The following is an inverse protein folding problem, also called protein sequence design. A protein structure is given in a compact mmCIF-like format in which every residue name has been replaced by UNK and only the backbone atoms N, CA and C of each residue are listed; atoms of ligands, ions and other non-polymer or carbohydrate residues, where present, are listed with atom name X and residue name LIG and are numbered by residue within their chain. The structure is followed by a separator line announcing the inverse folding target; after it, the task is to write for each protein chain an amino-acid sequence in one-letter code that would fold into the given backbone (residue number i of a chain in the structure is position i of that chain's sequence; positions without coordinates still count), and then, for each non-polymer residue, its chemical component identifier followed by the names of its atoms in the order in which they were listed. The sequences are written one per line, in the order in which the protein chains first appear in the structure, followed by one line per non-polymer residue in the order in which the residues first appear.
data_IF_714359893405
#
_entry.id   IF_714359893405
#
_cell.length_a   1.000
_cell.length_b   1.000
_cell.length_c   1.000
_cell.angle_alpha   90.00
_cell.angle_beta   90.00
_cell.angle_gamma   90.00
#
_symmetry.space_group_name_H-M   'P 1'
#
loop_
_entity.id
_entity.type
_entity.pdbx_description
1 polymer ?
#
# COMPACT_ATOMS: atom_id res chain seq x y z
N UNK A 1 14.18 6.81 -5.25
CA UNK A 1 15.37 5.41 -5.81
C UNK A 1 15.20 5.30 -7.49
N UNK A 2 14.21 5.74 -7.97
CA UNK A 2 14.62 5.38 -9.53
C UNK A 2 14.59 6.70 -9.88
N UNK A 3 14.09 7.83 -9.50
CA UNK A 3 14.35 9.23 -9.97
C UNK A 3 15.75 9.42 -9.41
N UNK A 4 15.88 9.05 -8.47
CA UNK A 4 17.80 9.45 -8.10
C UNK A 4 18.77 8.87 -9.59
N UNK A 5 18.62 7.42 -9.53
CA UNK A 5 19.17 6.84 -10.57
C UNK A 5 19.14 7.52 -12.12
N UNK A 6 17.70 7.89 -12.52
CA UNK A 6 17.52 8.73 -13.85
C UNK A 6 18.05 9.83 -13.84
N UNK A 7 18.12 10.65 -12.76
CA UNK A 7 18.94 11.81 -12.70
C UNK A 7 20.47 11.70 -12.41
N UNK A 8 20.78 10.85 -12.18
CA UNK A 8 22.74 10.94 -11.86
C UNK A 8 23.02 10.14 -13.35
N UNK A 9 22.11 9.66 -14.23
CA UNK A 9 22.84 9.88 -15.46
C UNK A 9 23.00 10.95 -16.24
N UNK A 10 22.51 11.81 -15.70
CA UNK A 10 22.34 13.25 -16.11
C UNK A 10 23.33 14.40 -15.45
N UNK A 11 24.03 13.95 -14.29
CA UNK A 11 24.90 14.39 -13.49
C UNK A 11 24.19 15.08 -12.36
N UNK A 12 23.08 15.03 -12.30
CA UNK A 12 22.12 15.36 -11.15
C UNK A 12 21.96 14.70 -9.90
N UNK A 13 23.33 15.12 -8.96
CA UNK A 13 23.53 14.37 -7.78
C UNK A 13 23.20 14.64 -6.36
N UNK A 14 22.80 16.42 -6.63
CA UNK A 14 22.37 17.20 -5.53
C UNK A 14 21.14 17.67 -5.33
N UNK A 15 20.62 18.20 -4.85
CA UNK A 15 19.76 19.01 -4.48
C UNK A 15 19.45 20.16 -5.27
N UNK A 16 21.06 21.30 -5.02
CA UNK A 16 21.82 22.09 -5.78
C UNK A 16 21.66 22.21 -7.14
N UNK A 17 21.94 21.18 -7.45
CA UNK A 17 22.33 20.53 -8.82
C UNK A 17 20.83 20.73 -9.90
N UNK A 18 19.84 19.92 -8.83
CA UNK A 18 18.74 19.86 -9.31
C UNK A 18 18.13 21.07 -9.16
N UNK A 19 17.82 22.10 -8.49
CA UNK A 19 17.35 23.49 -8.21
C UNK A 19 18.00 24.27 -9.78
N UNK A 20 19.21 24.01 -9.79
CA UNK A 20 20.00 25.00 -11.14
C UNK A 20 19.63 24.46 -12.23
N UNK A 21 18.77 23.22 -12.55
CA UNK A 21 18.26 22.47 -13.56
C UNK A 21 17.46 23.33 -14.70
N UNK A 22 17.31 22.82 -15.93
CA UNK A 22 16.06 23.64 -16.45
C UNK A 22 14.62 22.79 -15.74
N UNK A 23 13.97 23.39 -15.88
CA UNK A 23 12.40 22.57 -15.40
C UNK A 23 11.75 21.65 -16.43
N UNK A 24 12.09 22.33 -17.71
CA UNK A 24 11.27 21.19 -19.00
C UNK A 24 12.33 20.11 -19.39
N UNK A 25 13.84 20.22 -18.69
CA UNK A 25 14.76 19.05 -19.02
C UNK A 25 13.58 17.87 -17.76
N UNK A 26 13.63 18.33 -16.74
CA UNK A 26 13.31 17.87 -15.44
C UNK A 26 11.72 16.79 -15.63
N UNK A 27 10.74 17.93 -16.24
CA UNK A 27 9.47 17.10 -16.82
C UNK A 27 9.25 16.40 -17.89
N UNK A 28 10.58 16.06 -18.98
CA UNK A 28 10.80 15.32 -19.90
C UNK A 28 11.56 14.01 -19.38
N UNK A 29 12.33 13.92 -18.61
CA UNK A 29 12.65 12.98 -17.34
C UNK A 29 12.35 12.32 -16.73
N UNK A 30 11.01 13.00 -15.60
CA UNK A 30 10.23 12.21 -15.03
C UNK A 30 8.93 13.04 -14.58
N UNK A 31 8.46 13.61 -15.92
CA UNK A 31 6.96 13.95 -15.79
C UNK A 31 6.73 15.19 -15.04
N UNK A 32 5.29 14.65 -14.47
CA UNK A 32 4.92 16.24 -13.14
C UNK A 32 6.09 16.12 -11.99
N UNK A 33 6.41 14.73 -11.68
CA UNK A 33 7.55 14.60 -10.70
C UNK A 33 8.19 15.51 -11.13
N UNK A 34 9.11 15.64 -12.03
CA UNK A 34 10.34 16.21 -12.24
C UNK A 34 10.41 17.96 -12.25
N UNK A 35 8.74 18.22 -12.61
CA UNK A 35 8.78 19.90 -12.40
C UNK A 35 8.66 20.41 -10.92
N UNK A 36 7.42 19.23 -10.18
CA UNK A 36 7.42 19.15 -8.15
C UNK A 36 9.19 19.38 -7.72
N UNK A 37 9.65 18.45 -8.26
CA UNK A 37 10.85 18.00 -7.42
C UNK A 37 11.94 19.53 -7.39
N UNK A 38 12.15 19.95 -8.93
CA UNK A 38 12.42 21.47 -9.14
C UNK A 38 12.14 22.58 -7.83
N UNK A 39 11.06 22.62 -7.89
CA UNK A 39 10.53 23.84 -7.21
C UNK A 39 11.00 23.55 -5.86
N UNK A 40 10.29 22.32 -5.23
CA UNK A 40 10.67 21.94 -3.90
C UNK A 40 11.94 21.84 -3.84
N UNK A 41 13.31 21.96 -4.61
CA UNK A 41 14.17 22.12 -4.81
C UNK A 41 14.52 23.90 -4.44
N UNK A 42 13.85 24.34 -5.09
CA UNK A 42 14.32 26.33 -4.99
C UNK A 42 13.40 26.46 -3.63
N UNK A 43 12.85 25.78 -2.97
CA UNK A 43 11.88 26.24 -1.87
C UNK A 43 10.86 26.18 -2.21
N UNK A 44 10.03 26.44 -3.07
CA UNK A 44 8.65 26.84 -3.89
C UNK A 44 7.54 25.36 -3.08
N UNK A 45 7.69 24.90 -2.02
CA UNK A 45 6.42 24.64 -1.45
C UNK A 45 5.32 25.12 -1.17
N UNK A 46 4.42 24.76 -2.10
CA UNK A 46 3.05 25.96 -2.25
C UNK A 46 1.54 24.95 -1.63
N UNK A 47 2.31 23.46 -0.93
CA UNK A 47 1.52 22.71 -0.49
C UNK A 47 0.33 23.33 0.54
N UNK A 48 -1.16 23.53 -0.12
CA UNK A 48 -1.76 23.99 1.18
C UNK A 48 -2.05 23.04 2.84
N UNK A 49 -2.10 23.57 3.90
CA UNK A 49 -2.11 22.88 5.00
C UNK A 49 -3.71 22.70 5.41
N UNK A 50 -3.97 21.46 4.86
CA UNK A 50 -5.77 21.09 4.97
C UNK A 50 -6.09 21.03 6.31
N UNK A 51 -7.26 22.04 6.54
CA UNK A 51 -7.67 21.04 7.85
C UNK A 51 -8.32 19.84 8.27
N UNK A 52 -8.56 19.12 8.97
CA UNK A 52 -9.06 18.08 9.55
C UNK A 52 -10.09 18.08 9.15
N UNK A 53 -10.80 18.51 9.20
CA UNK A 53 -12.42 18.62 8.36
C UNK A 53 -12.77 18.22 7.07
N UNK A 54 -11.37 18.33 6.39
CA UNK A 54 -10.65 18.19 4.77
C UNK A 54 -10.46 17.15 4.64
N UNK A 55 -10.42 16.15 5.55
CA UNK A 55 -9.15 14.76 4.86
C UNK A 55 -10.32 14.50 4.06
N UNK A 56 -8.84 14.09 2.77
CA UNK A 56 -9.65 12.95 2.29
C UNK A 56 -10.01 11.09 2.71
N UNK A 57 -11.44 10.90 2.08
CA UNK A 57 -11.53 9.36 1.98
C UNK A 57 -11.02 8.33 2.36
N UNK A 58 -10.47 7.42 3.75
CA UNK A 58 -9.80 6.66 3.89
C UNK A 58 -9.33 5.69 3.22
N UNK A 59 -8.30 5.40 2.04
CA UNK A 59 -8.01 4.85 0.69
C UNK A 59 -8.03 3.08 1.26
N UNK A 60 -7.06 2.85 1.69
CA UNK A 60 -6.52 1.53 3.17
C UNK A 60 -6.14 1.72 4.18
N UNK A 61 -6.41 0.20 5.43
CA UNK A 61 -6.31 0.64 6.89
C UNK A 61 -5.45 -0.77 6.43
N UNK A 62 -4.05 -0.70 7.01
CA UNK A 62 -3.26 -1.65 6.97
C UNK A 62 -2.49 -1.90 8.38
N UNK A 63 -2.12 -2.78 8.38
CA UNK A 63 -1.29 -2.77 9.62
C UNK A 63 0.58 -3.90 9.29
N UNK A 64 0.83 -3.67 9.92
CA UNK A 64 2.64 -4.95 9.46
C UNK A 64 3.49 -4.56 10.69
N UNK A 65 4.25 -5.69 10.71
CA UNK A 65 5.09 -5.72 11.80
C UNK A 65 6.26 -6.67 11.26
N UNK A 66 7.44 -6.35 11.77
CA UNK A 66 8.37 -6.56 11.53
C UNK A 66 8.91 -7.68 13.15
N UNK A 67 9.14 -8.85 12.51
CA UNK A 67 9.46 -9.78 13.75
C UNK A 67 10.77 -9.81 14.56
N UNK A 68 10.59 -10.68 15.57
CA UNK A 68 11.97 -10.30 16.60
C UNK A 68 12.75 -11.55 15.90
N UNK A 69 12.29 -12.37 15.45
CA UNK A 69 12.91 -13.67 14.53
C UNK A 69 12.56 -13.46 13.55
N UNK A 70 13.34 -14.03 11.95
CA UNK A 70 12.07 -15.04 10.77
C UNK A 70 11.51 -15.89 11.08
N UNK A 71 10.09 -15.82 10.49
CA UNK A 71 9.55 -16.55 10.44
C UNK A 71 9.81 -17.84 9.21
N UNK A 72 9.66 -19.16 9.58
CA UNK A 72 10.37 -19.78 9.08
C UNK A 72 8.79 -21.24 8.86
N UNK A 73 8.07 -21.38 9.47
CA UNK A 73 7.14 -22.14 10.00
C UNK A 73 5.57 -21.54 9.72
N UNK A 74 4.61 -22.48 9.14
CA UNK A 74 3.37 -21.97 8.42
C UNK A 74 2.59 -21.35 9.76
N UNK A 75 2.68 -22.39 10.88
CA UNK A 75 2.10 -21.50 12.32
C UNK A 75 2.15 -20.27 12.79
N UNK A 76 3.63 -20.44 13.03
CA UNK A 76 4.21 -18.99 13.07
C UNK A 76 3.86 -17.78 11.90
N UNK A 77 3.51 -18.07 10.78
CA UNK A 77 3.43 -17.33 10.01
C UNK A 77 1.50 -17.11 10.25
N UNK A 78 0.58 -17.82 10.51
CA UNK A 78 -0.58 -18.10 10.86
C UNK A 78 -0.87 -16.95 11.91
N UNK A 79 -0.34 -17.11 12.78
CA UNK A 79 -0.63 -16.29 14.02
C UNK A 79 -0.22 -15.02 14.22
N UNK A 80 1.02 -14.52 13.20
CA UNK A 80 1.24 -13.64 12.98
C UNK A 80 0.25 -12.50 11.82
N UNK A 81 -0.48 -13.63 11.09
CA UNK A 81 -1.76 -12.52 9.69
C UNK A 81 -3.16 -12.62 11.11
N UNK A 82 -3.07 -13.42 11.65
CA UNK A 82 -3.74 -13.72 12.57
C UNK A 82 -4.23 -12.59 13.85
N UNK A 83 -2.78 -11.68 14.39
CA UNK A 83 -2.50 -10.75 14.85
C UNK A 83 -3.06 -9.45 14.00
N UNK A 84 -2.47 -9.54 12.73
CA UNK A 84 -2.54 -8.24 11.83
C UNK A 84 -4.36 -8.19 11.54
N UNK A 85 -4.42 -8.99 11.18
CA UNK A 85 -6.46 -8.89 10.54
C UNK A 85 -6.88 -8.87 11.54
N UNK A 86 -6.80 -9.18 12.81
CA UNK A 86 -7.34 -8.63 14.08
C UNK A 86 -7.32 -6.94 14.49
N UNK A 87 -6.33 -6.71 14.00
CA UNK A 87 -5.30 -4.73 14.16
C UNK A 87 -6.37 -4.42 13.37
N UNK A 88 -6.49 -4.70 11.98
CA UNK A 88 -6.87 -4.02 10.74
C UNK A 88 -8.62 -4.04 10.91
N UNK A 89 -9.16 -5.38 11.29
CA UNK A 89 -10.61 -5.17 11.60
C UNK A 89 -10.85 -4.19 12.62
N UNK A 90 -9.94 -4.55 13.76
CA UNK A 90 -10.44 -3.20 15.02
C UNK A 90 -10.13 -2.12 14.18
N UNK A 91 -9.55 -1.41 13.65
CA UNK A 91 -9.06 -0.11 12.88
C UNK A 91 -10.87 0.30 12.08
N UNK A 92 -11.10 -0.47 11.31
CA UNK A 92 -12.52 -0.61 10.40
C UNK A 92 -13.87 -0.30 11.14
N UNK A 93 -13.48 -1.30 12.00
CA UNK A 93 -15.18 -1.31 12.99
C UNK A 93 -14.82 -0.05 13.89
N UNK A 94 -14.11 0.68 14.37
CA UNK A 94 -13.47 2.00 15.22
C UNK A 94 -14.05 3.54 14.32
N UNK A 95 -14.01 3.09 13.09
CA UNK A 95 -14.20 4.00 11.95
C UNK A 95 -15.19 3.78 11.06
N UNK A 96 -16.16 2.92 11.33
CA UNK A 96 -17.91 2.39 10.61
C UNK A 96 -16.90 2.16 9.40
N UNK A 97 -15.86 1.25 9.22
CA UNK A 97 -15.79 1.62 7.48
C UNK A 97 -15.34 -0.24 7.50
N UNK A 98 -15.93 -0.54 6.35
CA UNK A 98 -15.80 -2.35 5.44
C UNK A 98 -14.75 -2.15 4.61
N UNK A 99 -14.17 -2.95 3.40
CA UNK A 99 -13.10 -3.44 2.68
C UNK A 99 -14.15 -4.42 1.99
N UNK A 100 -13.90 -4.41 0.95
CA UNK A 100 -13.93 -5.10 -0.49
C UNK A 100 -12.26 -5.88 -0.79
N UNK A 101 -11.27 -5.56 -0.22
CA UNK A 101 -9.91 -6.35 -0.79
C UNK A 101 -9.62 -6.14 0.38
N UNK A 102 -8.31 -7.33 0.12
CA UNK A 102 -7.30 -7.12 1.12
C UNK A 102 -5.96 -7.82 -0.07
N UNK A 103 -4.63 -7.27 0.81
CA UNK A 103 -3.41 -7.50 0.36
C UNK A 103 -2.59 -7.75 1.23
N UNK A 104 -1.79 -8.64 1.09
CA UNK A 104 -0.77 -9.33 1.90
C UNK A 104 0.64 -8.67 1.74
N UNK A 105 1.64 -8.16 2.23
CA UNK A 105 2.48 -7.88 1.71
C UNK A 105 3.64 -8.29 2.99
N UNK A 106 4.84 -9.50 1.74
CA UNK A 106 5.27 -10.13 2.87
C UNK A 106 6.89 -9.96 2.13
N UNK A 107 7.66 -9.56 3.33
CA UNK A 107 9.04 -8.69 3.53
C UNK A 107 10.09 -10.42 3.82
N UNK A 108 11.36 -10.54 2.99
CA UNK A 108 12.03 -11.68 3.84
C UNK A 108 13.41 -10.99 4.07
N UNK A 109 14.17 -11.88 4.48
CA UNK A 109 15.48 -11.48 4.94
C UNK A 109 16.69 -10.71 4.56
N UNK A 110 16.38 -10.56 3.06
CA UNK A 110 17.46 -10.10 2.25
C UNK A 110 16.54 -8.73 1.41
N UNK A 111 15.29 -8.11 2.38
CA UNK A 111 14.54 -7.11 2.80
C UNK A 111 13.58 -6.89 0.95
N UNK A 112 13.29 -8.39 -0.03
CA UNK A 112 12.78 -8.02 -0.96
C UNK A 112 11.49 -8.41 -0.55
N UNK A 113 10.80 -7.76 -1.10
CA UNK A 113 9.21 -7.42 -0.74
C UNK A 113 7.99 -8.58 -2.00
N UNK A 114 7.45 -8.79 -1.73
CA UNK A 114 5.92 -9.47 -2.43
C UNK A 114 4.78 -8.86 -2.00
N UNK A 115 4.47 -8.81 -2.99
CA UNK A 115 2.49 -8.11 -2.50
C UNK A 115 1.75 -8.93 -3.62
N UNK A 116 0.84 -9.56 -2.85
CA UNK A 116 -0.22 -9.78 -3.50
C UNK A 116 -1.80 -9.56 -3.12
N UNK A 117 -3.41 -9.26 -4.07
CA UNK A 117 -3.72 -8.45 -3.19
C UNK A 117 -4.97 -9.31 -4.25
N UNK A 118 -6.27 -9.54 -3.41
CA UNK A 118 -7.60 -10.09 -4.18
C UNK A 118 -8.80 -9.15 -3.81
N UNK A 119 -9.49 -9.14 -4.73
CA UNK A 119 -11.24 -8.48 -3.91
C UNK A 119 -11.77 -9.48 -3.03
N UNK A 120 -12.77 -9.26 -2.39
CA UNK A 120 -13.82 -10.51 -1.52
C UNK A 120 -15.26 -9.91 -2.22
N UNK A 121 -15.82 -11.03 -2.09
CA UNK A 121 -16.82 -10.90 -2.98
C UNK A 121 -18.24 -10.41 -2.29
N UNK A 122 -17.82 -9.92 -0.64
CA UNK A 122 -18.70 -8.51 -0.31
C UNK A 122 -17.77 -7.86 0.67
N UNK A 123 -18.17 -6.19 1.02
CA UNK A 123 -17.98 -5.89 1.58
C UNK A 123 -17.59 -6.13 3.21
N UNK A 124 -16.75 -6.16 4.27
CA UNK A 124 -16.40 -6.90 5.24
C UNK A 124 -15.87 -6.15 6.03
N UNK A 125 -15.86 -5.94 7.47
CA UNK A 125 -14.94 -5.83 8.83
C UNK A 125 -14.54 -6.51 9.76
N UNK A 126 -15.23 -8.12 9.19
CA UNK A 126 -14.88 -8.89 10.77
C UNK A 126 -13.36 -9.67 10.11
N UNK A 127 -13.16 -9.83 11.54
CA UNK A 127 -11.41 -10.46 10.82
C UNK A 127 -11.09 -11.37 10.15
N UNK A 128 -12.36 -12.71 10.65
CA UNK A 128 -12.30 -14.05 10.31
C UNK A 128 -11.90 -14.20 8.52
N UNK A 129 -12.72 -13.11 7.79
CA UNK A 129 -12.85 -13.14 6.03
C UNK A 129 -11.30 -12.33 5.72
N UNK A 130 -11.21 -11.02 6.49
CA UNK A 130 -9.85 -10.65 6.00
C UNK A 130 -8.69 -11.89 6.69
N UNK A 131 -8.58 -12.77 7.68
CA UNK A 131 -7.35 -13.55 7.64
C UNK A 131 -7.72 -14.75 6.73
N UNK A 132 -8.81 -14.97 6.68
CA UNK A 132 -8.90 -16.11 5.48
C UNK A 132 -8.35 -15.81 3.98
N UNK A 133 -8.62 -14.30 3.61
CA UNK A 133 -7.98 -13.87 2.47
C UNK A 133 -6.50 -13.60 2.50
N UNK A 134 -6.38 -13.21 3.70
CA UNK A 134 -4.84 -12.88 3.80
C UNK A 134 -3.89 -14.39 3.74
N UNK A 135 -4.65 -15.51 4.48
CA UNK A 135 -3.84 -16.93 4.68
C UNK A 135 -3.86 -17.34 2.75
N UNK A 136 -4.82 -17.20 2.01
CA UNK A 136 -4.74 -17.59 0.87
C UNK A 136 -4.30 -16.71 0.45
N UNK A 137 -3.90 -16.07 0.15
CA UNK A 137 -2.74 -15.14 -0.41
C UNK A 137 -1.16 -15.10 0.12
N UNK A 138 -1.06 -15.36 1.05
CA UNK A 138 0.11 -15.78 1.47
C UNK A 138 0.75 -17.26 1.18
N UNK A 139 -0.18 -18.44 1.01
CA UNK A 139 0.01 -19.57 0.57
C UNK A 139 -0.12 -19.37 -0.71
N UNK A 140 -0.25 -18.82 -1.51
CA UNK A 140 -0.26 -18.36 -3.15
C UNK A 140 1.63 -17.58 -3.42
N UNK A 141 2.20 -16.97 -2.29
CA UNK A 141 3.00 -16.05 -2.81
C UNK A 141 4.18 -16.89 -1.77
N UNK A 142 3.81 -17.32 -0.65
CA UNK A 142 5.21 -17.96 -0.21
C UNK A 142 5.20 -19.45 -0.09
N UNK A 143 6.41 -19.71 0.23
CA UNK A 143 6.80 -20.92 0.46
C UNK A 143 7.67 -21.26 1.61
N UNK A 144 7.56 -22.11 2.24
CA UNK A 144 8.31 -22.86 3.66
C UNK A 144 9.81 -23.32 3.01
N UNK A 145 10.97 -23.06 3.45
CA UNK A 145 11.13 -22.69 4.83
C UNK A 145 11.83 -21.20 4.56
N UNK A 146 11.40 -20.57 3.33
CA UNK A 146 11.75 -19.15 3.13
C UNK A 146 11.53 -18.15 4.23
N UNK A 147 12.66 -17.75 4.86
CA UNK A 147 12.66 -16.77 6.02
C UNK A 147 11.38 -15.24 5.77
N UNK A 148 10.63 -15.53 6.46
CA UNK A 148 9.79 -13.66 6.58
C UNK A 148 10.38 -13.07 7.80
N UNK A 149 10.72 -12.06 7.42
CA UNK A 149 10.81 -10.97 8.20
C UNK A 149 9.83 -9.56 8.46
N UNK A 150 8.96 -9.70 7.54
CA UNK A 150 7.95 -8.61 8.14
C UNK A 150 7.19 -9.17 7.03
N UNK A 151 5.33 -9.08 8.01
CA UNK A 151 3.72 -8.90 7.10
C UNK A 151 3.63 -7.94 7.45
N UNK A 152 2.51 -7.78 6.17
CA UNK A 152 1.68 -6.56 6.64
C UNK A 152 0.65 -7.17 6.11
N UNK A 153 -0.71 -7.02 6.30
CA UNK A 153 -2.22 -7.18 6.17
C UNK A 153 -2.76 -5.47 5.98
N UNK A 154 -3.21 -5.34 4.32
CA UNK A 154 -4.07 -3.89 4.02
C UNK A 154 -5.47 -4.39 3.70
N UNK A 155 -6.61 -3.84 4.37
CA UNK A 155 -7.55 -3.57 3.91
C UNK A 155 -7.71 -2.54 2.48
N UNK A 156 -8.08 -2.94 1.51
CA UNK A 156 -8.56 -1.92 0.13
C UNK A 156 -10.03 -1.93 0.04
N UNK A 157 -10.40 -1.09 -0.68
CA UNK A 157 -11.74 -0.45 -1.26
C UNK A 157 -12.72 -0.57 -0.37
N UNK A 158 -12.22 0.58 0.68
CA UNK A 158 -12.51 1.02 1.82
C UNK A 158 -14.39 1.71 1.44
N UNK A 159 -14.91 1.47 2.49
CA UNK A 159 -16.46 2.23 2.30
C UNK A 159 -17.03 1.79 3.28
N UNK A 160 -18.23 2.94 3.33
CA UNK A 160 -18.99 3.27 4.62
C UNK A 160 -20.33 2.15 4.71
N UNK A 161 -20.43 1.71 3.79
CA UNK A 161 -21.35 0.59 3.22
C UNK A 161 -21.25 -0.84 3.24
N UNK A 162 -21.96 -1.60 3.42
CA UNK A 162 -21.83 -2.92 3.72
C UNK A 162 -22.60 -3.86 2.70
N UNK A 163 -22.88 -2.81 1.91
CA UNK A 163 -23.71 -2.67 0.31
C UNK A 163 -22.59 -2.88 -0.32
N UNK A 164 -22.72 -4.24 -1.17
CA UNK A 164 -21.69 -3.78 -2.66
C UNK A 164 -22.79 -2.92 -3.48
N UNK A 165 -21.83 -2.31 -4.44
CA UNK A 165 -22.31 -1.96 -5.51
C UNK A 165 -21.96 -2.69 -6.59
N UNK A 166 -23.17 -3.69 -6.88
CA UNK A 166 -23.62 -3.90 -8.68
C UNK A 166 -23.40 -3.27 -9.08
N UNK A 167 -21.74 -2.87 -9.84
CA UNK A 167 -22.42 -1.87 -11.45
C UNK A 167 -22.78 -3.02 -12.18
N UNK A 168 -24.07 -2.38 -12.16
CA UNK A 168 -25.24 -3.04 -13.39
C UNK A 168 -24.00 -2.86 -14.68
N UNK A 169 -24.22 -3.97 -15.30
CA UNK A 169 -23.79 -3.91 -16.49
C UNK A 169 -24.55 -3.55 -17.65
N UNK A 170 -24.98 -2.17 -17.77
CA UNK A 170 -25.60 -1.32 -18.70
C UNK A 170 -25.97 -1.98 -19.89
N UNK A 171 -24.98 -2.57 -20.61
CA UNK A 171 -24.21 -3.27 -21.90
C UNK A 171 -24.51 -5.29 -21.66
N UNK A 172 -25.19 -5.59 -21.11
CA UNK A 172 -25.58 -7.05 -21.25
C UNK A 172 -27.24 -7.22 -21.44
N UNK A 173 -27.66 -6.25 -22.72
CA UNK A 173 -29.03 -7.08 -23.71
C UNK A 173 -28.25 -6.92 -24.90
N UNK A 174 -28.00 -8.40 -25.53
CA UNK A 174 -27.72 -8.60 -26.81
C UNK A 174 -27.70 -9.78 -26.94
#
# INVERSE_FOLDING_TARGET
RSAQRTLAQYGVETIGQLAACRPEMLEKLLGKLGRQMHEYANGLDRSPVRPQAEREPVKSVGNGTTFPHDLTRWEEVRAGLAALSDSVAMRLRRQGLYCSGVQVTIKDSSFCSISRQKRLESPTRLMKDIQRAAMELTRSAWRAPTPIRMLTVTALHITESAESFEQLDLLGAG
#
